data_IF_351749466794
#
_entry.id   IF_351749466794
#
_cell.length_a   1.000
_cell.length_b   1.000
_cell.length_c   1.000
_cell.angle_alpha   90.00
_cell.angle_beta   90.00
_cell.angle_gamma   90.00
#
_symmetry.space_group_name_H-M   'P 1'
#
loop_
_entity.id
_entity.type
_entity.pdbx_description
1 polymer ?
#
# COMPACT_ATOMS: atom_id res chain seq x y z
N UNK A 1 -27.44 46.07 55.50
CA UNK A 1 -28.16 47.23 54.98
C UNK A 1 -26.41 48.18 54.48
N UNK A 2 -25.26 48.08 55.54
CA UNK A 2 -24.35 48.37 54.84
C UNK A 2 -23.41 47.67 54.18
N UNK A 3 -23.59 46.31 54.23
CA UNK A 3 -22.74 45.58 52.64
C UNK A 3 -23.18 45.67 51.60
N UNK A 4 -24.63 45.96 51.14
CA UNK A 4 -25.29 45.86 49.85
C UNK A 4 -24.97 46.97 49.29
N UNK A 5 -24.54 48.13 50.76
CA UNK A 5 -24.48 49.41 49.44
C UNK A 5 -22.71 49.77 49.46
N UNK A 6 -22.48 48.20 50.28
CA UNK A 6 -20.88 48.36 49.53
C UNK A 6 -20.66 47.82 48.48
N UNK A 7 -21.38 46.52 48.20
CA UNK A 7 -21.44 46.02 46.91
C UNK A 7 -21.54 46.77 45.73
N UNK A 8 -22.85 47.32 45.88
CA UNK A 8 -23.43 47.91 44.78
C UNK A 8 -21.95 49.08 44.22
N UNK A 9 -21.68 49.81 44.98
CA UNK A 9 -20.46 50.40 44.76
C UNK A 9 -19.43 49.70 44.03
N UNK A 10 -19.22 49.28 44.72
CA UNK A 10 -17.48 48.10 44.29
C UNK A 10 -18.05 47.44 42.56
N UNK A 11 -19.79 47.05 42.18
CA UNK A 11 -20.23 46.66 40.95
C UNK A 11 -19.83 48.06 40.06
N UNK A 12 -19.48 49.13 40.26
CA UNK A 12 -19.48 50.30 39.53
C UNK A 12 -18.19 50.49 38.96
N UNK A 13 -16.90 49.59 40.03
CA UNK A 13 -15.48 49.69 39.99
C UNK A 13 -15.06 48.37 39.34
N UNK A 14 -15.42 48.03 38.48
CA UNK A 14 -15.24 46.51 37.87
C UNK A 14 -14.20 46.72 37.01
N UNK A 15 -13.21 47.57 36.33
CA UNK A 15 -12.52 47.61 35.52
C UNK A 15 -10.72 47.88 36.32
N UNK A 16 -11.00 47.44 37.67
CA UNK A 16 -9.54 47.33 38.70
C UNK A 16 -9.43 45.91 39.58
N UNK A 17 -8.00 45.54 39.57
CA UNK A 17 -7.85 44.51 40.17
C UNK A 17 -7.96 44.42 41.54
N UNK A 18 -8.13 45.52 42.18
CA UNK A 18 -8.31 45.80 43.36
C UNK A 18 -9.51 45.64 43.98
N UNK A 19 -10.36 45.49 42.84
CA UNK A 19 -12.10 44.99 43.31
C UNK A 19 -12.26 43.68 43.66
N UNK A 20 -11.30 42.90 42.67
CA UNK A 20 -11.72 41.20 43.00
C UNK A 20 -11.03 40.50 44.75
N UNK A 21 -10.36 41.12 44.88
CA UNK A 21 -9.59 41.09 46.43
C UNK A 21 -10.57 41.03 47.60
N UNK A 22 -11.23 42.44 46.93
CA UNK A 22 -12.81 42.91 48.03
C UNK A 22 -13.62 42.22 48.31
N UNK A 23 -14.18 41.76 46.49
CA UNK A 23 -15.51 40.91 46.50
C UNK A 23 -15.09 39.47 47.31
N UNK A 24 -13.84 38.89 47.02
CA UNK A 24 -13.68 37.54 47.79
C UNK A 24 -13.39 38.02 48.92
N UNK A 25 -13.36 38.92 49.85
CA UNK A 25 -13.34 38.59 51.61
C UNK A 25 -14.50 39.06 51.80
N UNK A 26 -16.26 39.34 50.81
CA UNK A 26 -17.41 39.57 51.56
C UNK A 26 -18.00 38.69 51.07
N UNK A 27 -17.82 38.29 49.85
CA UNK A 27 -19.16 36.69 49.94
C UNK A 27 -18.29 35.41 49.01
N UNK A 28 -18.91 34.80 48.76
CA UNK A 28 -18.69 33.23 48.36
C UNK A 28 -17.99 33.15 46.59
N UNK A 29 -17.17 32.68 46.76
CA UNK A 29 -16.82 32.41 45.42
C UNK A 29 -17.74 31.71 44.09
N UNK A 30 -18.40 31.47 44.69
CA UNK A 30 -19.69 31.04 43.55
C UNK A 30 -20.71 32.79 43.29
N UNK A 31 -20.93 33.20 44.26
CA UNK A 31 -21.95 35.04 44.04
C UNK A 31 -20.65 35.67 43.38
N UNK A 32 -19.52 35.80 43.75
CA UNK A 32 -18.80 36.65 42.91
C UNK A 32 -18.61 36.26 41.31
N UNK A 33 -19.04 34.45 41.28
CA UNK A 33 -18.53 34.13 39.53
C UNK A 33 -19.94 34.75 38.80
N UNK A 34 -20.91 34.50 39.51
CA UNK A 34 -22.51 35.04 38.71
C UNK A 34 -22.23 36.41 38.74
N UNK A 35 -22.03 37.17 39.33
CA UNK A 35 -21.99 38.56 38.92
C UNK A 35 -20.71 38.83 37.83
N UNK A 36 -19.86 38.51 37.65
CA UNK A 36 -19.13 38.45 36.84
C UNK A 36 -19.51 37.65 35.57
N UNK A 37 -20.21 36.85 35.38
CA UNK A 37 -20.55 35.99 34.29
C UNK A 37 -21.72 36.81 33.36
N UNK A 38 -22.68 37.68 34.24
CA UNK A 38 -24.11 38.24 33.87
C UNK A 38 -23.27 39.89 33.24
N UNK A 39 -21.89 40.51 33.81
CA UNK A 39 -21.61 41.61 33.40
C UNK A 39 -20.68 41.35 32.10
N UNK A 40 -20.29 39.81 32.11
CA UNK A 40 -19.61 39.52 30.63
C UNK A 40 -20.68 39.09 29.57
N UNK A 41 -21.64 38.80 29.90
CA UNK A 41 -23.14 38.58 29.05
C UNK A 41 -23.66 40.08 28.47
N UNK A 42 -23.37 40.85 29.40
CA UNK A 42 -24.13 42.01 28.92
C UNK A 42 -22.74 42.87 27.82
N UNK A 43 -21.33 42.94 28.42
CA UNK A 43 -20.12 43.23 27.30
C UNK A 43 -20.12 42.49 25.99
N UNK A 44 -20.55 41.05 26.10
CA UNK A 44 -20.74 40.24 24.78
C UNK A 44 -21.60 40.93 23.99
N UNK A 45 -23.28 41.26 24.22
CA UNK A 45 -24.03 42.10 23.20
C UNK A 45 -23.76 43.29 23.16
N UNK A 46 -23.08 43.86 23.72
CA UNK A 46 -22.43 45.08 23.55
C UNK A 46 -21.50 45.25 22.53
N UNK A 47 -21.38 43.79 22.21
CA UNK A 47 -19.48 43.26 20.82
C UNK A 47 -18.49 43.69 21.63
N UNK A 48 -17.88 43.94 22.56
CA UNK A 48 -16.36 43.83 23.68
C UNK A 48 -16.18 42.84 24.37
N UNK A 49 -16.23 41.95 22.81
CA UNK A 49 -15.81 40.78 23.26
C UNK A 49 -14.51 40.37 23.86
N UNK A 50 -13.21 40.43 23.80
CA UNK A 50 -12.16 41.00 24.59
C UNK A 50 -12.25 41.15 25.96
N UNK A 51 -13.19 42.30 26.29
CA UNK A 51 -13.55 42.62 27.78
C UNK A 51 -13.90 41.52 28.41
N UNK A 52 -15.44 40.72 27.65
CA UNK A 52 -16.35 39.78 27.89
C UNK A 52 -14.96 38.12 28.55
N UNK A 53 -14.49 38.14 27.37
CA UNK A 53 -12.95 37.12 27.74
C UNK A 53 -12.26 37.14 29.15
N UNK A 54 -11.83 38.37 29.21
CA UNK A 54 -11.25 38.95 30.41
C UNK A 54 -11.88 38.20 31.39
N UNK A 55 -13.19 38.31 31.82
CA UNK A 55 -14.61 38.46 32.92
C UNK A 55 -14.48 36.69 32.91
N UNK A 56 -14.86 36.32 31.93
CA UNK A 56 -14.78 34.89 31.66
C UNK A 56 -13.90 34.25 32.11
N UNK A 57 -12.63 34.59 32.16
CA UNK A 57 -11.29 33.86 32.45
C UNK A 57 -10.85 34.00 34.02
N UNK A 58 -11.42 34.85 34.08
CA UNK A 58 -11.25 36.01 35.86
C UNK A 58 -12.07 34.99 36.80
N UNK A 59 -13.04 34.70 36.37
CA UNK A 59 -13.46 33.58 37.21
C UNK A 59 -13.75 31.92 36.43
N UNK A 60 -12.38 31.98 36.22
CA UNK A 60 -11.85 30.22 36.00
C UNK A 60 -12.92 29.65 35.06
N UNK A 61 -14.29 30.28 33.92
CA UNK A 61 -14.82 29.84 33.78
C UNK A 61 -14.64 29.77 31.43
N UNK A 62 -13.35 29.40 31.80
CA UNK A 62 -12.72 29.39 29.91
C UNK A 62 -13.93 29.05 29.03
N UNK A 63 -14.74 27.92 29.32
CA UNK A 63 -15.61 27.39 28.26
C UNK A 63 -16.82 28.76 28.00
N UNK A 64 -17.28 29.16 28.88
CA UNK A 64 -18.06 30.27 28.32
C UNK A 64 -17.88 31.38 27.41
N UNK A 65 -16.28 31.69 27.36
CA UNK A 65 -15.35 32.44 26.25
C UNK A 65 -15.10 31.82 24.85
N UNK A 66 -14.88 30.30 25.46
CA UNK A 66 -15.02 29.31 23.69
C UNK A 66 -15.96 29.46 23.34
N UNK A 67 -17.36 29.15 23.70
CA UNK A 67 -19.21 29.31 23.87
C UNK A 67 -19.15 30.46 22.92
N UNK A 68 -18.85 31.62 23.35
CA UNK A 68 -19.15 32.82 22.49
C UNK A 68 -18.48 33.26 21.40
N UNK A 69 -17.38 32.58 21.22
CA UNK A 69 -16.31 32.52 20.27
C UNK A 69 -16.58 31.83 18.79
N UNK A 70 -17.21 30.36 19.48
CA UNK A 70 -18.08 29.77 18.19
C UNK A 70 -18.87 30.09 17.93
N UNK A 71 -19.98 30.62 19.27
CA UNK A 71 -21.18 31.70 18.30
C UNK A 71 -21.13 32.32 17.06
N UNK A 72 -19.76 33.04 17.41
CA UNK A 72 -19.49 34.49 16.92
C UNK A 72 -18.46 34.08 15.59
N UNK A 73 -18.27 32.69 15.31
CA UNK A 73 -17.60 32.06 14.43
C UNK A 73 -16.37 32.62 14.05
N UNK A 74 -15.58 33.24 15.62
CA UNK A 74 -14.58 33.60 15.44
C UNK A 74 -13.67 32.35 15.78
N UNK A 75 -13.06 31.69 15.12
CA UNK A 75 -12.32 30.55 15.26
C UNK A 75 -11.14 30.38 15.67
N UNK A 76 -10.15 31.43 15.35
CA UNK A 76 -9.04 31.34 15.81
C UNK A 76 -9.04 31.68 16.94
N UNK A 77 -9.93 32.38 17.82
CA UNK A 77 -9.99 32.47 19.31
C UNK A 77 -10.16 31.97 19.82
N UNK A 78 -11.57 31.11 19.54
CA UNK A 78 -11.86 29.84 20.14
C UNK A 78 -10.44 29.17 20.41
N UNK A 79 -9.82 28.63 19.46
CA UNK A 79 -8.95 27.94 19.38
C UNK A 79 -7.62 27.96 20.06
N UNK A 80 -7.47 29.15 19.75
CA UNK A 80 -6.72 29.80 21.17
C UNK A 80 -6.64 29.36 22.54
N UNK A 81 -8.26 29.48 23.09
CA UNK A 81 -8.66 29.17 24.13
C UNK A 81 -8.48 27.66 24.89
N UNK A 82 -8.97 27.04 23.78
CA UNK A 82 -8.97 25.34 23.50
C UNK A 82 -7.67 25.05 24.00
N UNK A 83 -6.45 25.87 23.16
CA UNK A 83 -4.96 25.60 23.01
C UNK A 83 -4.10 25.87 24.55
N UNK A 84 -4.87 26.93 25.30
CA UNK A 84 -4.67 27.29 26.59
C UNK A 84 -4.95 26.51 28.15
N UNK A 85 -6.49 26.37 27.57
CA UNK A 85 -7.06 25.63 28.75
C UNK A 85 -7.63 24.11 28.46
N UNK A 86 -7.88 23.76 27.57
CA UNK A 86 -7.86 22.44 26.92
C UNK A 86 -7.64 21.57 25.97
N UNK A 87 -5.94 21.66 26.21
CA UNK A 87 -5.13 20.92 25.06
C UNK A 87 -5.51 19.36 24.70
N UNK A 88 -6.14 19.09 25.79
CA UNK A 88 -6.62 17.81 25.57
C UNK A 88 -8.15 16.96 24.47
N UNK A 89 -8.53 18.48 24.26
CA UNK A 89 -9.90 18.83 23.30
C UNK A 89 -9.36 19.90 22.20
N UNK A 90 -8.19 20.00 22.14
CA UNK A 90 -7.56 20.68 20.95
C UNK A 90 -7.13 19.64 19.43
N UNK A 91 -7.07 18.53 19.30
CA UNK A 91 -6.97 18.36 18.07
C UNK A 91 -8.59 18.00 17.87
N UNK A 92 -9.83 17.36 18.24
CA UNK A 92 -10.68 17.03 18.62
C UNK A 92 -11.68 18.36 18.26
N UNK A 93 -11.21 19.85 18.73
CA UNK A 93 -12.02 20.82 18.07
C UNK A 93 -11.64 21.04 16.67
N UNK A 94 -10.56 21.17 16.16
CA UNK A 94 -9.90 20.88 15.17
C UNK A 94 -11.15 20.28 14.04
N UNK A 95 -10.77 18.66 14.65
CA UNK A 95 -11.37 18.06 13.49
C UNK A 95 -13.16 18.17 13.76
N UNK A 96 -13.98 18.83 14.33
CA UNK A 96 -15.06 19.02 14.55
C UNK A 96 -14.87 20.40 13.32
N UNK A 97 -14.41 21.42 13.88
CA UNK A 97 -14.48 22.61 12.98
C UNK A 97 -14.35 22.49 11.71
N UNK A 98 -13.08 21.65 11.22
CA UNK A 98 -12.96 20.58 10.18
C UNK A 98 -14.04 20.49 8.95
N UNK A 99 -14.88 19.03 9.39
CA UNK A 99 -15.68 19.10 9.34
C UNK A 99 -16.96 19.87 8.86
N UNK A 100 -17.18 20.77 9.68
CA UNK A 100 -18.72 21.77 10.02
C UNK A 100 -18.08 22.68 8.29
N UNK A 101 -16.41 22.90 8.39
CA UNK A 101 -16.25 23.83 7.13
C UNK A 101 -16.39 23.13 5.88
N UNK A 102 -16.32 21.94 5.83
CA UNK A 102 -16.72 20.92 4.91
C UNK A 102 -17.61 20.81 4.46
N UNK A 103 -18.63 20.97 5.46
CA UNK A 103 -20.22 21.02 4.68
C UNK A 103 -20.26 22.52 4.34
N UNK A 104 -20.03 23.20 4.76
CA UNK A 104 -19.88 24.64 3.80
C UNK A 104 -19.14 24.57 2.60
N UNK A 105 -18.52 24.32 2.00
CA UNK A 105 -17.51 23.63 1.22
C UNK A 105 -16.36 24.69 1.65
N UNK A 106 -16.28 25.30 2.35
CA UNK A 106 -14.77 26.03 2.41
C UNK A 106 -13.11 25.02 2.46
N UNK A 107 -13.08 24.23 1.30
CA UNK A 107 -12.21 22.67 1.58
C UNK A 107 -10.89 23.64 2.30
N UNK A 108 -10.01 24.69 1.78
CA UNK A 108 -8.84 25.37 2.11
C UNK A 108 -8.79 25.13 3.38
N UNK A 109 -9.86 25.96 4.30
CA UNK A 109 -10.23 26.33 6.07
C UNK A 109 -9.96 24.71 6.21
N UNK A 110 -10.72 23.88 5.69
CA UNK A 110 -10.71 23.00 6.23
C UNK A 110 -9.96 21.63 6.54
N UNK A 111 -9.09 22.07 4.91
CA UNK A 111 -7.73 21.18 4.70
C UNK A 111 -6.73 21.88 6.02
N UNK A 112 -7.08 22.94 6.69
CA UNK A 112 -5.91 23.65 7.58
C UNK A 112 -6.17 22.82 8.66
N UNK A 113 -7.56 23.29 9.19
CA UNK A 113 -7.91 22.21 10.62
C UNK A 113 -7.86 20.90 10.54
N UNK A 114 -7.95 20.03 9.53
CA UNK A 114 -7.82 18.60 9.14
C UNK A 114 -6.13 18.27 9.62
N UNK A 115 -4.90 18.97 9.25
CA UNK A 115 -3.74 19.49 9.43
C UNK A 115 -3.22 19.41 10.45
N UNK A 116 -4.09 20.86 11.29
CA UNK A 116 -3.49 20.65 12.92
C UNK A 116 -4.15 19.54 13.41
N UNK A 117 -5.44 19.28 13.19
CA UNK A 117 -5.18 17.40 13.84
C UNK A 117 -4.55 16.34 13.84
N UNK A 118 -3.55 17.06 13.07
CA UNK A 118 -2.65 15.70 12.16
C UNK A 118 -3.55 14.74 11.53
N UNK A 119 -4.51 14.97 10.86
CA UNK A 119 -5.29 14.04 10.28
C UNK A 119 -5.31 14.02 8.64
N UNK A 120 -3.99 13.59 8.29
CA UNK A 120 -4.18 14.24 6.70
C UNK A 120 -4.82 13.49 6.00
N UNK A 121 -5.44 12.06 6.08
CA UNK A 121 -6.27 11.50 5.59
C UNK A 121 -7.72 11.92 5.53
N UNK A 122 -8.01 12.41 6.77
CA UNK A 122 -9.33 13.09 6.28
C UNK A 122 -9.11 14.21 5.36
N UNK A 123 -8.28 15.27 5.28
CA UNK A 123 -8.60 16.17 4.38
C UNK A 123 -7.85 15.04 3.30
N UNK A 124 -7.24 14.17 2.97
CA UNK A 124 -6.63 13.19 1.49
C UNK A 124 -8.96 13.36 1.25
N UNK A 125 -9.24 12.21 2.02
CA UNK A 125 -10.35 11.94 1.85
C UNK A 125 -11.68 13.17 1.27
N UNK A 126 -11.88 13.85 1.79
CA UNK A 126 -12.43 15.26 1.42
C UNK A 126 -12.41 15.50 0.38
N UNK A 127 -11.37 15.76 -0.22
CA UNK A 127 -10.43 16.16 -1.85
C UNK A 127 -10.83 15.07 -2.63
N UNK A 128 -10.70 13.81 -2.33
CA UNK A 128 -11.29 12.89 -2.88
C UNK A 128 -12.91 12.63 -3.42
N UNK A 129 -13.28 12.94 -2.24
CA UNK A 129 -14.86 12.43 -2.36
C UNK A 129 -15.30 14.04 -3.31
N UNK A 130 -14.84 15.10 -3.25
CA UNK A 130 -15.04 16.34 -4.09
C UNK A 130 -14.69 16.18 -5.79
N UNK A 131 -13.77 14.66 -6.11
CA UNK A 131 -13.43 14.39 -7.32
C UNK A 131 -11.89 15.42 -7.65
N UNK A 132 -11.89 16.33 -6.49
CA UNK A 132 -10.66 17.10 -6.50
C UNK A 132 -9.42 16.11 -6.69
N UNK A 133 -8.94 15.40 -7.43
CA UNK A 133 -7.96 14.17 -7.14
C UNK A 133 -6.16 14.99 -6.97
N UNK A 134 -5.71 15.75 -7.80
CA UNK A 134 -5.15 16.56 -7.51
C UNK A 134 -4.61 17.16 -6.03
N UNK A 135 -5.53 17.80 -6.05
CA UNK A 135 -5.19 18.40 -4.31
C UNK A 135 -5.00 16.98 -3.25
N UNK A 136 -6.19 16.28 -3.61
CA UNK A 136 -5.90 15.10 -2.45
C UNK A 136 -4.14 14.52 -2.61
N UNK A 137 -4.12 14.05 -3.70
CA UNK A 137 -2.74 13.35 -3.86
C UNK A 137 -1.84 14.81 -3.53
N UNK A 138 -1.44 16.00 -3.64
CA UNK A 138 -0.73 16.59 -2.84
C UNK A 138 -0.60 16.83 -1.56
N UNK A 139 -1.87 17.11 -0.95
CA UNK A 139 -1.88 16.41 0.51
C UNK A 139 -1.23 15.13 1.11
N UNK A 140 -1.44 14.18 0.07
CA UNK A 140 -0.79 12.49 0.40
C UNK A 140 0.49 12.75 0.36
N UNK A 141 1.05 13.72 -0.39
CA UNK A 141 2.81 13.94 -0.74
C UNK A 141 3.56 15.02 0.28
N UNK A 142 2.64 15.99 0.71
CA UNK A 142 3.44 16.67 1.21
C UNK A 142 2.87 16.29 3.14
N UNK A 143 1.68 15.80 3.31
CA UNK A 143 1.72 15.61 4.94
C UNK A 143 1.95 13.64 5.04
N UNK A 144 1.25 12.98 4.05
CA UNK A 144 1.60 11.37 4.19
C UNK A 144 3.22 11.01 4.03
N UNK A 145 3.02 9.71 4.59
CA UNK A 145 4.39 8.52 4.60
C UNK A 145 4.69 8.66 2.93
N UNK A 146 6.07 8.50 2.97
CA UNK A 146 6.71 8.10 1.87
C UNK A 146 5.64 7.22 0.43
N UNK A 147 5.36 6.23 1.39
CA UNK A 147 4.42 5.80 0.65
C UNK A 147 3.39 5.68 0.07
N UNK A 148 2.31 6.45 1.33
CA UNK A 148 1.17 7.24 0.79
C UNK A 148 1.13 7.43 -0.69
N UNK A 149 1.76 8.55 -0.70
CA UNK A 149 1.82 9.35 -2.20
C UNK A 149 2.05 8.39 -3.35
N UNK A 150 2.92 7.18 -3.39
CA UNK A 150 2.94 6.16 -3.97
C UNK A 150 1.27 5.45 -4.30
N UNK A 151 0.94 4.99 -2.76
CA UNK A 151 -0.43 4.18 -2.76
C UNK A 151 -1.28 5.26 -3.85
N UNK A 152 -1.43 6.46 -3.58
CA UNK A 152 -2.52 7.00 -4.00
C UNK A 152 -2.68 7.48 -5.37
N UNK A 153 -1.35 7.70 -5.97
CA UNK A 153 -0.77 7.41 -7.06
C UNK A 153 -1.52 6.08 -7.99
N UNK A 154 -0.80 5.32 -7.03
CA UNK A 154 -1.72 3.71 -8.04
C UNK A 154 -2.94 3.70 -7.64
N UNK A 155 -3.79 3.74 -6.97
CA UNK A 155 -5.18 3.74 -7.01
C UNK A 155 -6.22 4.81 -7.86
N UNK A 156 -5.42 5.82 -7.89
CA UNK A 156 -5.95 6.62 -8.87
C UNK A 156 -5.36 6.35 -10.57
N UNK A 157 -4.35 5.85 -10.89
CA UNK A 157 -4.24 5.00 -12.11
C UNK A 157 -4.88 4.22 -12.37
N UNK A 158 -4.83 3.25 -11.79
CA UNK A 158 -6.25 2.06 -11.44
C UNK A 158 -7.12 2.18 -11.74
N UNK A 159 -8.11 3.50 -11.62
CA UNK A 159 -9.21 3.77 -11.68
C UNK A 159 -9.69 4.59 -12.94
N UNK A 160 -8.12 5.15 -13.52
CA UNK A 160 -8.10 5.99 -14.93
C UNK A 160 -8.08 4.56 -16.09
N UNK A 161 -6.99 3.84 -15.98
CA UNK A 161 -6.92 3.04 -17.26
C UNK A 161 -6.33 3.25 -18.43
N UNK A 162 -5.19 2.55 -19.26
CA UNK A 162 -4.91 3.35 -20.22
C UNK A 162 -4.06 4.12 -20.40
N UNK A 163 -3.95 5.20 -21.30
CA UNK A 163 -3.07 6.16 -21.41
C UNK A 163 -3.21 7.40 -20.48
N UNK A 164 -4.64 7.51 -20.06
CA UNK A 164 -4.44 8.72 -18.90
C UNK A 164 -4.20 7.81 -17.32
N UNK A 165 -3.85 6.67 -17.28
CA UNK A 165 -3.09 6.32 -16.17
C UNK A 165 -1.39 6.74 -16.33
N UNK A 166 -0.98 6.29 -17.52
CA UNK A 166 0.27 6.13 -17.92
C UNK A 166 0.78 7.93 -17.79
N UNK A 167 0.22 8.42 -18.72
CA UNK A 167 0.53 10.31 -18.12
C UNK A 167 0.35 10.52 -16.68
N UNK A 168 -0.71 9.96 -16.03
CA UNK A 168 -0.67 10.51 -14.75
C UNK A 168 1.08 9.90 -14.02
N UNK A 169 1.31 8.81 -14.16
CA UNK A 169 2.00 8.13 -13.72
C UNK A 169 3.83 8.50 -14.03
N UNK A 170 3.46 8.96 -15.48
CA UNK A 170 4.88 9.51 -15.92
C UNK A 170 4.94 10.88 -15.76
N UNK A 171 4.06 11.98 -15.57
CA UNK A 171 3.94 13.57 -14.56
C UNK A 171 4.38 13.03 -12.98
N UNK A 172 4.27 12.23 -12.68
CA UNK A 172 4.75 11.91 -10.72
C UNK A 172 6.17 10.88 -10.93
N UNK A 173 6.72 10.80 -11.98
CA UNK A 173 7.97 9.79 -12.17
C UNK A 173 7.91 8.26 -11.55
N UNK A 174 6.40 7.60 -11.56
CA UNK A 174 6.09 6.49 -10.53
C UNK A 174 5.99 5.48 -11.61
N UNK A 175 5.80 5.39 -13.07
CA UNK A 175 5.52 4.42 -14.11
C UNK A 175 5.67 2.75 -13.75
N UNK A 176 6.95 3.12 -13.70
CA UNK A 176 8.19 1.84 -13.45
C UNK A 176 7.60 1.38 -12.11
N UNK A 177 8.15 2.02 -11.20
CA UNK A 177 7.71 1.36 -9.37
C UNK A 177 6.34 0.73 -9.57
N UNK A 178 5.26 1.67 -10.40
CA UNK A 178 4.06 1.31 -10.24
C UNK A 178 3.77 -0.31 -11.20
N UNK A 179 3.98 -0.15 -12.34
CA UNK A 179 4.42 -1.46 -13.38
C UNK A 179 4.73 -2.99 -12.31
N UNK A 180 6.09 -2.70 -11.54
CA UNK A 180 6.58 -3.54 -10.96
C UNK A 180 5.75 -4.17 -9.44
N UNK A 181 4.88 -2.90 -8.66
CA UNK A 181 4.20 -3.34 -7.54
C UNK A 181 2.75 -4.02 -8.32
N UNK A 182 2.37 -3.61 -9.35
CA UNK A 182 0.98 -4.07 -9.56
C UNK A 182 1.49 -5.62 -10.21
N UNK A 183 3.04 -6.30 -10.80
CA UNK A 183 3.01 -6.99 -10.90
C UNK A 183 3.34 -8.30 -9.57
N UNK A 184 3.82 -7.70 -8.99
CA UNK A 184 4.08 -8.52 -7.51
C UNK A 184 2.64 -8.67 -6.65
N UNK A 185 2.09 -7.69 -6.97
CA UNK A 185 0.10 -7.86 -6.23
C UNK A 185 -0.38 -8.96 -7.13
N UNK A 186 0.21 -9.43 -8.06
CA UNK A 186 -0.96 -10.34 -9.55
C UNK A 186 -1.79 -9.63 -9.92
N UNK A 187 -1.56 -7.61 -10.06
CA UNK A 187 -2.32 -7.04 -10.76
C UNK A 187 -2.37 -7.28 -12.47
N UNK A 188 -2.27 -8.29 -12.48
CA UNK A 188 -1.72 -8.34 -14.08
C UNK A 188 -1.79 -7.71 -15.44
N UNK A 189 -3.22 -7.72 -15.64
CA UNK A 189 -4.44 -6.76 -16.32
C UNK A 189 -3.87 -5.71 -16.23
N UNK A 190 -3.11 -4.96 -15.36
CA UNK A 190 -3.27 -3.36 -15.02
C UNK A 190 -1.55 -3.42 -15.36
N UNK A 191 -0.48 -4.09 -15.09
CA UNK A 191 0.70 -4.23 -15.20
C UNK A 191 0.77 -4.21 -16.68
N UNK A 192 0.25 -5.35 -17.54
CA UNK A 192 0.22 -5.34 -18.84
C UNK A 192 -0.11 -3.87 -19.70
N UNK A 193 -1.39 -3.56 -19.40
CA UNK A 193 -1.65 -2.04 -19.69
C UNK A 193 -0.67 -0.69 -19.72
N UNK A 194 -0.17 -0.99 -18.38
CA UNK A 194 0.83 0.20 -18.53
C UNK A 194 2.21 -0.24 -19.22
N UNK A 195 2.39 -1.43 -19.06
CA UNK A 195 3.44 -1.34 -19.97
C UNK A 195 3.26 -2.10 -21.60
N UNK A 196 2.79 -2.12 -22.10
CA UNK A 196 2.42 -1.67 -23.48
C UNK A 196 2.16 -0.89 -24.20
N UNK A 197 1.42 0.32 -23.41
CA UNK A 197 1.27 1.54 -23.79
C UNK A 197 2.80 2.27 -23.49
N UNK A 198 3.38 2.13 -22.18
CA UNK A 198 4.23 3.09 -22.11
C UNK A 198 5.21 2.49 -21.87
N UNK A 199 6.13 1.26 -21.63
CA UNK A 199 7.55 0.09 -20.79
C UNK A 199 7.18 -0.78 -21.33
N UNK A 200 7.33 -1.27 -22.45
CA UNK A 200 7.76 -2.83 -23.13
C UNK A 200 8.67 -3.48 -23.03
N UNK A 201 9.97 -2.65 -22.22
CA UNK A 201 10.72 -3.44 -21.75
C UNK A 201 10.88 -4.35 -20.65
N UNK A 202 9.51 -4.38 -19.37
CA UNK A 202 8.61 -4.52 -18.58
C UNK A 202 8.16 -6.02 -19.04
N UNK A 203 7.67 -6.32 -20.21
CA UNK A 203 7.08 -7.10 -20.74
C UNK A 203 7.66 -8.34 -20.19
N UNK A 204 8.49 -9.02 -20.55
CA UNK A 204 8.80 -10.08 -20.47
C UNK A 204 9.08 -10.86 -18.66
N UNK A 205 9.07 -9.54 -17.60
CA UNK A 205 8.97 -9.72 -16.21
C UNK A 205 7.94 -9.79 -15.91
N UNK A 206 6.72 -9.38 -16.52
CA UNK A 206 5.40 -9.33 -16.36
C UNK A 206 5.09 -10.51 -17.02
N UNK A 207 5.04 -11.57 -17.91
CA UNK A 207 4.56 -12.70 -17.94
C UNK A 207 5.65 -13.38 -17.51
N UNK A 208 6.41 -13.24 -17.23
CA UNK A 208 7.68 -14.58 -16.41
C UNK A 208 6.65 -14.29 -14.56
N UNK A 209 6.24 -13.30 -14.27
CA UNK A 209 5.49 -13.21 -12.91
C UNK A 209 4.21 -13.94 -13.45
N UNK A 210 3.40 -13.87 -14.20
CA UNK A 210 2.13 -14.24 -14.74
C UNK A 210 2.28 -15.85 -14.70
N UNK A 211 3.20 -15.76 -15.23
CA UNK A 211 3.36 -17.62 -15.67
C UNK A 211 3.98 -18.70 -14.32
N UNK A 212 4.71 -17.73 -13.00
CA UNK A 212 4.67 -18.22 -11.95
C UNK A 212 3.41 -18.76 -11.28
N UNK A 213 3.21 -17.13 -10.84
CA UNK A 213 1.65 -17.79 -10.27
C UNK A 213 -0.09 -18.46 -11.17
N UNK A 214 0.45 -18.90 -12.32
CA UNK A 214 -0.14 -19.78 -13.72
C UNK A 214 0.25 -21.39 -12.78
N UNK A 215 1.34 -21.46 -13.00
CA UNK A 215 1.97 -22.94 -12.29
C UNK A 215 1.68 -23.09 -11.04
N UNK A 216 1.56 -22.38 -10.00
CA UNK A 216 1.31 -22.18 -8.53
C UNK A 216 -0.06 -22.49 -8.44
N UNK A 217 -1.26 -21.88 -9.45
CA UNK A 217 -2.49 -22.74 -9.28
C UNK A 217 -2.22 -23.60 -10.46
N UNK A 218 -1.23 -24.39 -10.80
CA UNK A 218 -1.46 -25.32 -11.35
C UNK A 218 -2.31 -25.65 -12.83
N UNK A 219 -2.08 -24.30 -13.66
CA UNK A 219 -2.78 -24.05 -15.26
C UNK A 219 -1.53 -24.22 -15.79
N UNK A 220 -0.99 -25.37 -15.97
CA UNK A 220 0.56 -25.67 -16.47
C UNK A 220 0.25 -24.93 -18.09
N UNK A 221 -0.91 -25.57 -19.27
CA UNK A 221 -1.13 -24.88 -20.51
C UNK A 221 -1.10 -23.41 -20.50
N UNK A 222 -1.46 -22.56 -19.63
CA UNK A 222 -1.85 -21.35 -19.58
C UNK A 222 -0.23 -20.99 -19.20
N UNK A 223 0.24 -21.11 -17.99
CA UNK A 223 2.17 -21.36 -17.65
C UNK A 223 2.86 -20.94 -19.06
N UNK A 224 2.52 -22.22 -19.75
CA UNK A 224 3.38 -22.36 -20.98
C UNK A 224 3.50 -21.32 -21.88
N UNK A 225 2.62 -20.71 -22.09
CA UNK A 225 2.32 -19.86 -23.03
C UNK A 225 3.17 -18.78 -22.78
N UNK A 226 2.87 -18.14 -21.15
CA UNK A 226 3.47 -16.49 -20.65
C UNK A 226 4.90 -17.24 -20.59
N UNK A 227 5.44 -18.27 -19.91
CA UNK A 227 7.02 -18.18 -20.22
C UNK A 227 7.57 -18.31 -21.58
N UNK A 228 6.88 -18.56 -22.78
CA UNK A 228 7.22 -18.52 -23.54
C UNK A 228 7.62 -16.96 -24.09
N UNK A 229 6.56 -16.35 -24.01
CA UNK A 229 6.49 -14.94 -23.80
C UNK A 229 7.75 -14.48 -23.45
N UNK A 230 7.78 -14.70 -21.75
CA UNK A 230 9.02 -14.60 -21.64
C UNK A 230 10.57 -14.53 -21.76
N UNK A 231 10.21 -15.41 -22.87
CA UNK A 231 11.75 -16.08 -23.63
C UNK A 231 12.55 -16.88 -22.38
N UNK A 232 11.49 -17.45 -21.81
CA UNK A 232 11.89 -18.36 -20.82
C UNK A 232 11.42 -20.06 -20.84
N UNK A 233 12.09 -20.69 -22.29
CA UNK A 233 11.33 -21.91 -22.54
C UNK A 233 12.20 -22.93 -21.78
N UNK A 234 13.34 -22.71 -21.20
CA UNK A 234 14.03 -23.70 -20.40
C UNK A 234 13.29 -24.23 -18.78
N UNK A 235 12.50 -22.99 -18.64
CA UNK A 235 11.39 -22.82 -17.39
C UNK A 235 10.14 -23.90 -17.59
N UNK A 236 9.86 -23.72 -18.79
CA UNK A 236 8.75 -24.70 -19.29
C UNK A 236 8.95 -26.33 -19.39
N UNK A 237 10.56 -26.02 -19.91
CA UNK A 237 10.42 -27.65 -20.10
C UNK A 237 10.61 -28.13 -18.27
N UNK A 238 11.53 -27.53 -17.63
CA UNK A 238 11.58 -27.95 -16.12
C UNK A 238 10.01 -28.01 -15.26
N UNK A 239 9.05 -26.87 -15.64
CA UNK A 239 7.81 -27.29 -15.17
C UNK A 239 7.48 -28.54 -15.11
N UNK A 240 7.19 -28.90 -16.60
CA UNK A 240 7.04 -30.07 -17.24
C UNK A 240 7.50 -31.35 -16.79
N UNK A 241 8.86 -31.38 -16.85
CA UNK A 241 10.06 -32.20 -15.86
C UNK A 241 9.54 -32.45 -14.73
N UNK A 242 8.84 -31.65 -14.04
CA UNK A 242 8.31 -31.62 -12.54
C UNK A 242 7.17 -32.07 -12.26
N UNK A 243 6.54 -31.97 -13.14
CA UNK A 243 5.22 -32.42 -12.76
C UNK A 243 5.01 -34.12 -13.82
N UNK A 244 6.38 -34.40 -14.09
CA UNK A 244 6.54 -36.25 -14.32
C UNK A 244 6.04 -35.81 -16.17
N UNK A 245 5.32 -35.07 -16.22
CA UNK A 245 4.61 -34.84 -17.82
C UNK A 245 5.79 -34.71 -19.23
N UNK A 246 6.49 -35.71 -19.33
CA UNK A 246 7.33 -36.32 -20.30
C UNK A 246 7.18 -36.01 -21.49
N UNK A 247 5.79 -36.22 -22.12
CA UNK A 247 5.86 -35.67 -23.20
C UNK A 247 5.42 -34.29 -23.65
N UNK A 248 4.82 -33.65 -22.79
CA UNK A 248 4.91 -32.00 -22.46
C UNK A 248 6.42 -31.21 -22.60
N UNK A 249 6.94 -31.84 -22.02
CA UNK A 249 8.58 -31.61 -21.43
C UNK A 249 8.97 -31.78 -23.32
N UNK A 250 9.10 -32.50 -23.69
CA UNK A 250 9.88 -33.04 -24.72
C UNK A 250 9.34 -32.48 -26.09
N UNK A 251 8.03 -32.53 -26.10
CA UNK A 251 7.43 -31.26 -26.69
C UNK A 251 8.26 -29.78 -26.84
N UNK A 252 7.65 -29.41 -26.20
CA UNK A 252 8.18 -28.02 -25.67
C UNK A 252 9.97 -27.74 -26.03
N UNK A 253 10.81 -28.27 -25.37
CA UNK A 253 12.34 -29.02 -25.56
C UNK A 253 12.31 -28.92 -26.69
N UNK A 254 11.92 -29.62 -27.62
CA UNK A 254 12.12 -29.89 -29.39
C UNK A 254 11.89 -28.83 -30.08
N UNK A 255 10.65 -28.07 -29.77
CA UNK A 255 9.73 -26.81 -30.55
C UNK A 255 10.81 -25.53 -29.82
N UNK A 256 11.38 -25.07 -28.66
CA UNK A 256 11.54 -23.90 -28.28
C UNK A 256 12.79 -24.13 -27.50
N UNK A 257 13.62 -25.23 -26.83
CA UNK A 257 14.98 -25.22 -26.67
C UNK A 257 15.54 -26.36 -26.77
N UNK A 258 16.14 -26.68 -28.05
CA UNK A 258 16.77 -27.83 -28.46
C UNK A 258 17.13 -28.45 -27.50
N UNK A 259 18.63 -27.80 -26.81
CA UNK A 259 19.55 -28.05 -25.85
C UNK A 259 18.90 -28.74 -24.65
N UNK A 260 17.72 -28.41 -24.37
CA UNK A 260 17.38 -29.30 -22.95
C UNK A 260 16.51 -30.63 -23.35
N UNK A 261 16.47 -30.82 -25.00
CA UNK A 261 15.94 -32.08 -25.14
C UNK A 261 16.73 -33.73 -24.98
N UNK A 262 17.76 -33.39 -24.99
CA UNK A 262 19.06 -34.30 -24.27
C UNK A 262 18.96 -34.71 -22.90
N UNK A 263 18.39 -33.49 -21.46
CA UNK A 263 18.30 -33.93 -20.25
C UNK A 263 16.94 -34.21 -20.56
N UNK A 264 15.58 -33.64 -20.98
CA UNK A 264 14.54 -34.36 -20.89
C UNK A 264 14.61 -36.42 -21.55
N UNK A 265 15.47 -36.29 -22.08
CA UNK A 265 15.74 -37.35 -22.70
C UNK A 265 16.21 -38.24 -21.80
N UNK A 266 16.96 -38.12 -21.06
CA UNK A 266 18.06 -38.68 -20.23
C UNK A 266 16.62 -39.22 -18.85
N UNK A 267 16.09 -38.03 -18.59
CA UNK A 267 15.42 -38.13 -17.32
C UNK A 267 14.14 -39.18 -18.07
N UNK A 268 13.28 -39.35 -19.03
CA UNK A 268 12.39 -39.87 -19.41
C UNK A 268 13.21 -41.62 -19.16
N UNK A 269 14.52 -41.75 -20.01
CA UNK A 269 15.00 -43.34 -19.99
C UNK A 269 14.93 -43.65 -18.35
N UNK A 270 15.46 -42.95 -17.19
CA UNK A 270 15.47 -42.88 -15.57
C UNK A 270 14.70 -43.59 -15.45
N UNK A 271 12.50 -42.87 -15.69
CA UNK A 271 11.90 -43.23 -15.43
C UNK A 271 11.46 -44.96 -15.83
N UNK A 272 11.39 -44.44 -17.33
CA UNK A 272 11.30 -45.74 -18.12
C UNK A 272 12.39 -47.31 -17.35
N UNK A 273 13.65 -46.91 -17.19
CA UNK A 273 14.29 -47.49 -16.08
C UNK A 273 13.48 -48.31 -14.85
N UNK A 274 13.40 -47.58 -14.30
CA UNK A 274 13.02 -47.97 -12.60
C UNK A 274 11.22 -48.43 -12.76
N UNK A 275 10.69 -48.30 -13.86
CA UNK A 275 9.60 -49.29 -14.56
C UNK A 275 9.89 -50.24 -14.69
N UNK A 276 11.24 -50.66 -15.04
CA UNK A 276 11.98 -52.05 -15.90
C UNK A 276 11.42 -51.73 -17.39
N UNK A 277 11.02 -50.79 -17.99
CA UNK A 277 11.32 -50.98 -18.94
C UNK A 277 12.41 -50.61 -19.53
N UNK A 278 13.22 -51.44 -19.77
CA UNK A 278 14.80 -51.46 -20.36
C UNK A 278 14.81 -51.02 -21.84
N UNK A 279 13.80 -51.47 -22.36
CA UNK A 279 14.11 -51.76 -23.87
C UNK A 279 13.85 -49.97 -24.81
N UNK A 280 12.86 -49.47 -23.61
CA UNK A 280 12.45 -48.09 -23.89
C UNK A 280 13.62 -47.07 -23.02
N UNK A 281 14.01 -47.39 -22.14
CA UNK A 281 15.05 -46.44 -21.25
C UNK A 281 16.26 -46.35 -22.36
N UNK A 282 16.74 -47.73 -22.77
CA UNK A 282 17.91 -47.31 -23.92
C UNK A 282 17.59 -46.94 -24.97
N UNK A 283 16.52 -46.75 -25.75
CA UNK A 283 15.93 -46.17 -27.09
C UNK A 283 16.28 -44.24 -26.31
N UNK A 284 15.82 -44.13 -25.05
CA UNK A 284 15.71 -43.02 -25.04
C UNK A 284 17.29 -42.55 -24.79
N UNK A 285 17.88 -43.01 -24.18
CA UNK A 285 19.52 -42.77 -24.24
C UNK A 285 20.02 -42.89 -25.49
N UNK A 286 19.87 -43.31 -26.16
CA UNK A 286 20.69 -43.44 -27.69
C UNK A 286 20.36 -42.18 -28.67
N UNK A 287 18.76 -41.95 -28.30
CA UNK A 287 18.23 -40.47 -29.10
C UNK A 287 18.83 -39.22 -28.69
N UNK A 288 19.61 -39.43 -26.94
CA UNK A 288 19.98 -38.20 -26.21
C UNK A 288 21.46 -38.54 -26.61
N UNK A 289 22.28 -39.22 -27.85
CA UNK A 289 23.34 -40.06 -27.65
C UNK A 289 24.27 -39.75 -26.51
N UNK A 290 23.65 -41.05 -25.50
CA UNK A 290 24.39 -41.34 -24.42
C UNK A 290 24.52 -43.10 -24.00
N UNK A 291 25.19 -43.71 -25.45
CA UNK A 291 24.85 -45.13 -25.24
C UNK A 291 26.00 -45.40 -23.88
N UNK A 292 26.84 -44.52 -23.72
CA UNK A 292 27.56 -44.73 -22.35
C UNK A 292 26.89 -45.16 -20.98
N UNK A 293 25.83 -44.32 -20.88
CA UNK A 293 25.08 -44.09 -19.67
C UNK A 293 23.56 -45.26 -20.07
N UNK A 294 23.09 -45.57 -20.90
CA UNK A 294 22.73 -47.13 -21.32
C UNK A 294 23.60 -48.41 -20.58
N UNK A 295 25.06 -48.24 -21.21
CA UNK A 295 25.59 -49.44 -20.65
C UNK A 295 25.88 -49.62 -19.48
N UNK A 296 25.82 -48.38 -18.21
CA UNK A 296 26.09 -48.07 -17.75
C UNK A 296 24.45 -48.76 -16.37
N UNK A 297 23.38 -48.11 -17.02
CA UNK A 297 22.15 -48.36 -16.06
C UNK A 297 22.06 -49.71 -16.31
N UNK A 298 21.70 -50.67 -17.50
CA UNK A 298 22.28 -52.34 -17.44
C UNK A 298 23.40 -53.18 -16.72
N UNK A 299 24.41 -52.61 -16.61
CA UNK A 299 25.55 -53.03 -15.43
C UNK A 299 25.04 -52.86 -13.89
N UNK A 300 24.65 -51.95 -13.96
CA UNK A 300 24.24 -51.80 -12.43
C UNK A 300 22.49 -52.24 -11.97
N UNK A 301 21.70 -52.71 -12.82
CA UNK A 301 20.60 -53.65 -12.99
C UNK A 301 21.14 -55.34 -13.31
N UNK A 302 22.53 -55.61 -13.25
CA UNK A 302 23.25 -57.10 -13.06
C UNK A 302 22.71 -57.33 -14.62
N UNK A 303 22.41 -56.83 -15.80
CA UNK A 303 21.61 -57.19 -16.65
C UNK A 303 23.37 -57.16 -18.15
N UNK A 304 24.34 -57.65 -17.81
CA UNK A 304 25.49 -58.38 -18.32
C UNK A 304 25.44 -58.19 -19.91
N UNK A 305 24.42 -59.33 -20.20
CA UNK A 305 24.35 -59.72 -21.45
C UNK A 305 24.09 -58.17 -22.39
N UNK A 306 23.55 -57.51 -21.87
CA UNK A 306 22.59 -56.09 -22.85
C UNK A 306 23.60 -54.90 -22.55
N UNK A 307 24.47 -55.19 -21.49
CA UNK A 307 25.16 -54.14 -21.31
C UNK A 307 26.60 -54.29 -22.22
N UNK A 308 27.22 -55.65 -22.39
CA UNK A 308 27.96 -56.28 -23.35
C UNK A 308 27.46 -55.89 -24.62
N UNK A 309 25.76 -56.15 -25.07
CA UNK A 309 25.33 -56.37 -26.57
C UNK A 309 25.84 -54.44 -26.88
N UNK A 310 25.16 -53.28 -25.86
CA UNK A 310 25.39 -52.15 -25.94
C UNK A 310 26.25 -51.54 -26.35
N UNK A 311 27.55 -51.83 -25.64
CA UNK A 311 28.99 -51.82 -25.63
C UNK A 311 29.35 -51.99 -26.72
N UNK A 312 29.25 -53.50 -27.49
CA UNK A 312 29.60 -53.63 -28.82
C UNK A 312 28.81 -53.28 -29.74
N UNK A 313 27.68 -52.59 -29.55
CA UNK A 313 27.03 -52.13 -30.89
C UNK A 313 27.46 -50.82 -31.04
N UNK A 314 27.17 -49.83 -29.92
CA UNK A 314 27.17 -48.65 -29.97
C UNK A 314 28.52 -47.82 -29.29
N UNK A 315 29.46 -48.91 -28.92
CA UNK A 315 30.85 -48.21 -28.06
C UNK A 315 32.09 -48.76 -28.39
N UNK A 316 32.08 -49.44 -29.93
CA UNK A 316 33.11 -50.34 -30.34
C UNK A 316 34.70 -50.01 -29.79
N UNK A 317 35.16 -48.73 -29.58
CA UNK A 317 36.25 -48.33 -28.65
C UNK A 317 36.79 -48.73 -27.50
N UNK A 318 35.26 -48.94 -26.50
CA UNK A 318 35.33 -48.90 -25.34
C UNK A 318 34.97 -50.84 -24.94
N UNK A 319 34.78 -51.95 -25.82
CA UNK A 319 34.95 -53.13 -26.02
C UNK A 319 35.79 -53.60 -24.75
N UNK A 320 37.22 -53.47 -24.92
CA UNK A 320 38.07 -53.69 -24.71
C UNK A 320 38.64 -53.96 -22.91
N UNK A 321 37.78 -52.78 -22.36
CA UNK A 321 37.61 -52.00 -20.91
C UNK A 321 36.20 -53.32 -20.36
N UNK A 322 35.75 -53.79 -20.84
CA UNK A 322 34.34 -54.24 -19.93
C UNK A 322 34.39 -55.91 -20.43
N UNK A 323 35.62 -56.51 -21.10
CA UNK A 323 35.78 -57.63 -21.03
C UNK A 323 36.57 -58.42 -20.15
N UNK A 324 36.61 -58.47 -19.04
CA UNK A 324 37.29 -58.43 -17.94
C UNK A 324 36.19 -58.55 -16.53
#
# INVERSE_FOLDING_TARGET
MVKMSQIFSLLLCTQRPTCMKLLTRLMTQEEVAVIYISQAQELEAQGQYKEAERLYITVEEPDLAINMYKKLRQYENMIRLVAIHHEDLLADTHLHLAKELEGEGQLRQAEHHFLEARDWKAAFNMYRNQGLREEAYRVAKQHGSQNASKQVAYLWAKSLGGDSAVKLLQKFGLLESTIDYAAENCAFEFAFDLSRTAMKSKLPDIHLKYAMFLEDEGKFSEAEKEFIKAGKSKEVVLMYVHNQDWDSAQRVAEENDPDSVTDVLVGQARVAFDKKEFQRAETFLLRAQRPELAARYYKEAAMWTDALRVVKEYLPHRVRIFSI
#
